data_IF_401113490006
#
_entry.id   IF_401113490006
#
_cell.length_a   1.000
_cell.length_b   1.000
_cell.length_c   1.000
_cell.angle_alpha   90.00
_cell.angle_beta   90.00
_cell.angle_gamma   90.00
#
_symmetry.space_group_name_H-M   'P 1'
#
loop_
_entity.id
_entity.type
_entity.pdbx_description
1 polymer ?
#
# COMPACT_ATOMS: atom_id res chain seq x y z
N UNK A 1 9.37 -2.15 -9.86
CA UNK A 1 8.47 -0.89 -9.60
C UNK A 1 6.93 -1.50 -9.34
N UNK A 2 6.35 -1.62 -8.81
CA UNK A 2 5.12 -1.78 -8.67
C UNK A 2 4.22 -0.87 -9.55
N UNK A 3 2.62 -2.01 -9.90
CA UNK A 3 2.17 -0.49 -10.96
C UNK A 3 1.67 0.31 -10.76
N UNK A 4 1.59 0.61 -9.13
CA UNK A 4 0.75 1.93 -8.68
C UNK A 4 1.96 2.79 -8.91
N UNK A 5 3.25 2.63 -8.73
CA UNK A 5 4.11 3.46 -8.82
C UNK A 5 4.94 3.87 -10.34
N UNK A 6 4.51 2.93 -11.74
CA UNK A 6 4.11 3.22 -12.41
C UNK A 6 3.34 4.80 -12.99
N UNK A 7 2.23 4.56 -12.48
CA UNK A 7 1.42 5.74 -12.67
C UNK A 7 1.36 6.66 -11.71
N UNK A 8 1.97 6.67 -10.38
CA UNK A 8 2.24 7.45 -10.57
C UNK A 8 3.56 8.02 -10.45
N UNK A 9 4.53 7.61 -10.83
CA UNK A 9 5.65 7.86 -11.97
C UNK A 9 5.04 9.02 -13.10
N UNK A 10 4.50 8.28 -14.25
CA UNK A 10 3.13 8.97 -15.15
C UNK A 10 2.76 10.46 -14.66
N UNK A 11 1.75 10.39 -13.42
CA UNK A 11 1.34 11.69 -12.70
C UNK A 11 2.64 12.47 -12.92
N UNK A 12 3.03 12.07 -11.61
CA UNK A 12 4.61 13.03 -11.29
C UNK A 12 5.28 13.40 -12.35
N UNK A 13 5.44 13.00 -13.78
CA UNK A 13 6.53 13.38 -14.88
C UNK A 13 5.66 13.99 -15.73
N UNK A 14 4.56 13.95 -16.27
CA UNK A 14 3.61 14.41 -16.77
C UNK A 14 2.61 15.44 -16.64
N UNK A 15 2.87 15.41 -15.17
CA UNK A 15 1.57 16.27 -14.45
C UNK A 15 0.59 15.40 -14.54
N UNK A 16 -0.48 15.64 -13.39
CA UNK A 16 -2.10 15.39 -13.17
C UNK A 16 -2.80 15.29 -14.33
N UNK A 17 -3.11 16.12 -15.58
CA UNK A 17 -3.89 16.14 -16.87
C UNK A 17 -3.58 15.13 -17.61
N UNK A 18 -1.78 14.70 -18.06
CA UNK A 18 -1.68 13.63 -18.92
C UNK A 18 -1.50 12.52 -18.33
N UNK A 19 -0.33 12.99 -17.29
CA UNK A 19 -0.23 11.19 -16.41
C UNK A 19 -1.22 10.66 -15.94
N UNK A 20 -2.51 10.77 -16.02
CA UNK A 20 -3.60 10.12 -15.07
C UNK A 20 -4.66 9.50 -16.72
N UNK A 21 -4.50 9.87 -17.32
CA UNK A 21 -5.44 9.42 -18.67
C UNK A 21 -4.45 8.28 -19.18
N UNK A 22 -3.14 8.60 -19.34
CA UNK A 22 -2.19 7.90 -19.54
C UNK A 22 -1.70 6.51 -18.99
N UNK A 23 -1.59 6.55 -17.75
CA UNK A 23 -1.45 5.60 -16.75
C UNK A 23 -2.45 4.63 -16.77
N UNK A 24 -3.90 5.48 -17.33
CA UNK A 24 -4.96 4.79 -17.01
C UNK A 24 -5.97 4.10 -18.53
N UNK A 25 -5.09 4.63 -19.78
CA UNK A 25 -4.97 3.84 -20.93
C UNK A 25 -3.86 2.65 -20.60
N UNK A 26 -2.94 2.60 -19.99
CA UNK A 26 -2.22 1.55 -20.07
C UNK A 26 -3.03 0.20 -19.34
N UNK A 27 -3.58 0.81 -17.90
CA UNK A 27 -3.97 0.05 -16.82
C UNK A 27 -5.39 -0.87 -17.97
N UNK A 28 -6.09 -0.24 -18.98
CA UNK A 28 -7.03 -1.11 -19.96
C UNK A 28 -6.36 -1.44 -20.62
N UNK A 29 -5.22 -1.55 -21.37
CA UNK A 29 -4.95 -2.50 -22.33
C UNK A 29 -4.71 -3.32 -21.24
N UNK A 30 -3.65 -3.52 -20.36
CA UNK A 30 -3.42 -4.44 -19.45
C UNK A 30 -4.39 -5.31 -19.00
N UNK A 31 -5.94 -5.07 -18.78
CA UNK A 31 -6.64 -5.76 -18.10
C UNK A 31 -7.25 -6.06 -19.25
N UNK A 32 -7.68 -5.51 -20.16
CA UNK A 32 -8.34 -6.40 -21.61
C UNK A 32 -7.24 -7.38 -22.12
N UNK A 33 -5.91 -7.37 -22.19
CA UNK A 33 -5.15 -8.19 -22.77
C UNK A 33 -5.03 -9.62 -21.43
N UNK A 34 -5.01 -9.49 -20.38
CA UNK A 34 -5.03 -10.47 -19.14
C UNK A 34 -6.30 -11.03 -19.25
N UNK A 35 -7.08 -10.59 -19.43
CA UNK A 35 -8.73 -11.01 -18.89
C UNK A 35 -8.89 -11.98 -20.47
N UNK A 36 -8.56 -11.69 -21.26
CA UNK A 36 -8.98 -12.61 -22.75
C UNK A 36 -7.74 -13.49 -23.05
N UNK A 37 -6.41 -13.20 -22.53
CA UNK A 37 -5.23 -13.90 -22.74
C UNK A 37 -5.71 -15.76 -21.75
N UNK A 38 -5.77 -15.23 -20.37
CA UNK A 38 -5.57 -15.85 -19.00
C UNK A 38 -6.44 -16.00 -18.36
N UNK A 39 -7.87 -15.00 -18.55
CA UNK A 39 -8.72 -15.16 -17.61
C UNK A 39 -8.28 -14.28 -15.96
N UNK A 40 -7.56 -13.22 -16.17
CA UNK A 40 -6.67 -12.92 -15.15
C UNK A 40 -7.24 -11.47 -15.01
N UNK A 41 -8.01 -10.84 -13.77
CA UNK A 41 -8.45 -9.84 -13.33
C UNK A 41 -7.23 -8.90 -13.49
N UNK A 42 -6.96 -7.63 -14.04
CA UNK A 42 -5.94 -6.50 -13.99
C UNK A 42 -6.32 -5.30 -13.11
N UNK A 43 -5.91 -4.58 -12.13
CA UNK A 43 -6.12 -3.89 -11.55
C UNK A 43 -5.25 -3.33 -10.54
N UNK A 44 -5.24 -2.33 -10.44
CA UNK A 44 -4.82 -1.37 -9.06
C UNK A 44 -5.37 -1.26 -7.80
N UNK A 45 -4.62 -0.89 -6.43
CA UNK A 45 -5.04 -0.83 -5.31
C UNK A 45 -4.53 0.19 -4.97
N UNK A 46 -5.44 1.15 -4.22
CA UNK A 46 -4.55 2.33 -3.72
C UNK A 46 -5.34 2.25 -1.74
N UNK A 47 -4.45 2.90 -1.22
CA UNK A 47 -4.54 3.07 0.62
C UNK A 47 -5.85 4.34 0.43
N UNK A 48 -7.19 3.81 1.19
CA UNK A 48 -8.43 5.02 1.37
C UNK A 48 -7.96 4.74 2.88
N UNK A 49 -8.11 5.57 3.46
CA UNK A 49 -9.01 6.31 5.26
C UNK A 49 -10.36 5.04 5.15
N UNK A 50 -10.69 4.29 5.93
CA UNK A 50 -11.69 3.30 5.76
C UNK A 50 -12.67 2.85 6.65
N UNK A 51 -13.76 3.81 7.82
CA UNK A 51 -13.54 3.19 9.14
C UNK A 51 -14.42 1.96 8.95
N UNK A 52 -15.36 1.40 8.02
CA UNK A 52 -16.44 0.25 7.70
C UNK A 52 -14.79 -0.70 7.69
N UNK A 53 -14.10 -0.54 6.72
CA UNK A 53 -12.50 -1.56 6.80
C UNK A 53 -12.09 -1.59 7.98
N UNK A 54 -11.98 -0.52 8.88
CA UNK A 54 -11.05 -0.60 10.14
C UNK A 54 -12.23 -1.89 11.27
N UNK A 55 -13.34 -1.31 11.25
CA UNK A 55 -14.46 -2.26 11.80
C UNK A 55 -14.12 -3.57 11.42
N UNK A 56 -14.01 -3.94 10.67
CA UNK A 56 -13.63 -5.72 9.91
C UNK A 56 -12.61 -5.89 10.60
N UNK A 57 -11.54 -5.35 10.19
CA UNK A 57 -10.25 -5.41 10.62
C UNK A 57 -10.35 -5.91 12.24
N UNK A 58 -10.63 -5.22 13.22
CA UNK A 58 -10.87 -4.99 14.55
C UNK A 58 -11.70 -6.80 14.93
N UNK A 59 -13.06 -6.72 14.18
CA UNK A 59 -13.74 -7.96 14.38
C UNK A 59 -13.07 -9.52 13.92
N UNK A 60 -11.81 -9.21 13.02
CA UNK A 60 -11.20 -10.42 12.13
C UNK A 60 -9.96 -10.87 13.09
N UNK A 61 -9.12 -9.76 14.56
CA UNK A 61 -8.54 -9.40 15.48
C UNK A 61 -9.37 -10.17 16.64
N UNK A 62 -10.51 -9.97 16.90
CA UNK A 62 -11.35 -10.34 18.23
C UNK A 62 -11.35 -12.05 17.73
N UNK A 63 -11.64 -12.29 16.57
CA UNK A 63 -12.21 -13.71 16.08
C UNK A 63 -10.98 -14.50 16.77
N UNK A 64 -9.48 -14.03 16.53
CA UNK A 64 -8.62 -14.92 16.22
C UNK A 64 -8.01 -14.86 15.22
N UNK A 65 -8.47 -14.83 14.19
CA UNK A 65 -8.75 -14.96 12.38
C UNK A 65 -7.13 -14.08 11.80
N UNK A 66 -6.57 -13.03 12.86
CA UNK A 66 -5.84 -12.17 12.35
C UNK A 66 -4.53 -11.84 13.51
N UNK A 67 -3.49 -11.62 13.14
CA UNK A 67 -2.45 -11.22 13.95
C UNK A 67 -1.59 -9.71 13.74
N UNK A 68 -1.52 -9.03 14.21
CA UNK A 68 -0.89 -7.56 13.75
C UNK A 68 0.63 -7.82 14.44
N UNK A 69 1.40 -8.06 13.35
CA UNK A 69 3.17 -8.28 13.76
C UNK A 69 3.36 -7.00 14.02
N UNK A 70 3.59 -6.91 15.25
CA UNK A 70 4.32 -5.71 15.63
C UNK A 70 5.83 -6.50 15.80
N UNK A 71 6.66 -5.85 15.32
CA UNK A 71 8.04 -6.43 15.67
C UNK A 71 9.11 -5.63 16.29
N UNK A 72 9.07 -4.25 16.26
CA UNK A 72 9.20 -2.81 17.09
C UNK A 72 8.79 -2.26 17.65
N UNK A 73 8.98 -1.65 18.55
CA UNK A 73 8.14 -0.37 19.07
C UNK A 73 9.31 0.54 19.35
N UNK A 74 9.32 1.46 18.90
CA UNK A 74 9.83 2.85 19.99
C UNK A 74 9.04 3.82 20.23
N UNK A 75 9.78 4.59 21.21
CA UNK A 75 9.20 5.92 21.92
C UNK A 75 9.15 7.29 20.76
N UNK A 76 8.14 7.95 20.55
CA UNK A 76 8.10 9.16 19.57
C UNK A 76 9.38 10.05 20.15
N UNK A 77 10.23 9.81 20.51
CA UNK A 77 11.45 10.55 20.83
C UNK A 77 12.67 9.80 20.48
N UNK A 78 12.52 8.32 19.71
CA UNK A 78 13.08 7.73 18.77
C UNK A 78 12.73 7.91 17.32
N UNK A 79 11.65 8.48 16.95
CA UNK A 79 11.00 8.55 15.86
C UNK A 79 12.46 8.67 14.57
N UNK A 80 13.82 9.02 14.69
CA UNK A 80 14.97 8.61 13.91
C UNK A 80 15.38 7.57 13.67
N UNK A 81 15.57 6.86 14.93
CA UNK A 81 15.73 5.41 15.02
C UNK A 81 14.65 4.26 14.33
N UNK A 82 13.74 4.60 14.78
CA UNK A 82 12.47 3.97 13.93
C UNK A 82 12.63 4.31 12.38
N UNK A 83 13.12 5.11 12.05
CA UNK A 83 12.83 5.52 10.65
C UNK A 83 13.86 4.98 9.98
N UNK A 84 15.15 5.01 10.12
CA UNK A 84 16.35 4.20 10.48
C UNK A 84 15.78 2.32 10.18
N UNK A 85 15.39 2.01 10.90
CA UNK A 85 15.36 0.60 10.87
C UNK A 85 14.06 0.12 9.73
N UNK A 86 13.38 1.35 9.64
CA UNK A 86 12.70 1.05 8.56
C UNK A 86 12.97 0.52 6.78
N UNK A 87 13.94 1.77 6.41
CA UNK A 87 14.80 2.23 6.00
C UNK A 87 15.68 0.98 5.46
N UNK A 88 16.20 0.17 6.52
CA UNK A 88 17.20 -0.98 6.26
C UNK A 88 17.05 -1.98 6.15
N UNK A 89 15.69 -2.16 6.46
CA UNK A 89 14.59 -3.33 5.89
C UNK A 89 14.76 -4.71 6.73
N UNK A 90 15.75 -3.81 8.20
CA UNK A 90 15.91 -5.42 8.98
C UNK A 90 14.06 -5.49 9.50
N UNK A 91 13.37 -4.93 9.45
CA UNK A 91 12.04 -4.83 10.14
C UNK A 91 11.04 -5.60 9.26
N UNK A 92 10.44 -6.64 9.10
CA UNK A 92 9.44 -7.77 8.44
C UNK A 92 8.24 -6.84 8.92
N UNK A 93 7.45 -6.88 10.09
CA UNK A 93 6.54 -6.47 10.89
C UNK A 93 6.59 -5.13 10.52
N UNK A 94 5.54 -4.45 11.62
CA UNK A 94 5.29 -2.85 11.91
C UNK A 94 5.87 -2.69 12.90
N UNK A 95 6.81 -1.49 12.25
CA UNK A 95 7.20 -0.48 13.36
C UNK A 95 6.36 0.14 13.82
N UNK A 96 5.83 0.66 15.07
CA UNK A 96 5.28 0.97 16.26
C UNK A 96 5.79 2.32 17.24
N UNK A 97 5.11 3.67 17.07
CA UNK A 97 5.73 4.68 17.80
C UNK A 97 4.50 4.69 19.42
N UNK A 98 5.25 4.70 20.10
CA UNK A 98 4.87 5.21 21.51
C UNK A 98 4.24 6.27 21.87
N UNK A 99 3.26 7.34 22.25
CA UNK A 99 3.48 8.64 22.52
C UNK A 99 2.50 8.09 23.69
N UNK A 100 3.90 8.44 25.07
CA UNK A 100 3.73 8.77 26.16
C UNK A 100 2.80 10.17 26.33
#
# INVERSE_FOLDING_TARGET
MTLQGEAASFADRYGLVIGLPAATAILLKKKLQYHYSHGIEYGWTYMRADAEGLDEVRRLLEAGKMKIPVEKTFSIAEVRQAHEAKEKRLVHGKVVLELD
#
